data_IF_527744943672
#
_entry.id   IF_527744943672
#
_cell.length_a   1.000
_cell.length_b   1.000
_cell.length_c   1.000
_cell.angle_alpha   90.00
_cell.angle_beta   90.00
_cell.angle_gamma   90.00
#
_symmetry.space_group_name_H-M   'P 1'
#
loop_
_entity.id
_entity.type
_entity.pdbx_description
1 polymer ?
#
# COMPACT_ATOMS: atom_id res chain seq x y z
N UNK A 1 5.76 -20.43 -1.10
CA UNK A 1 6.18 -19.31 -1.79
C UNK A 1 6.68 -19.41 -2.98
N UNK A 2 6.46 -18.68 -4.41
CA UNK A 2 7.35 -18.79 -5.48
C UNK A 2 8.94 -18.49 -4.86
N UNK A 3 10.00 -19.27 -6.01
CA UNK A 3 10.93 -18.99 -5.78
C UNK A 3 12.05 -17.54 -6.11
N UNK A 4 10.80 -17.02 -6.92
CA UNK A 4 11.33 -15.13 -7.13
C UNK A 4 11.27 -14.93 -5.70
N UNK A 5 9.92 -14.85 -5.48
CA UNK A 5 9.90 -14.17 -4.04
C UNK A 5 10.99 -14.41 -3.13
N UNK A 6 11.05 -15.48 -2.86
CA UNK A 6 12.36 -15.85 -1.76
C UNK A 6 13.38 -15.25 -2.38
N UNK A 7 14.01 -15.78 -3.74
CA UNK A 7 15.29 -14.33 -4.51
C UNK A 7 15.18 -12.63 -3.90
N UNK A 8 13.84 -12.07 -4.47
CA UNK A 8 13.85 -10.39 -4.59
C UNK A 8 13.90 -10.36 -2.57
N UNK A 9 13.52 -11.47 -2.04
CA UNK A 9 13.50 -10.83 -0.44
C UNK A 9 14.59 -11.01 0.18
N UNK A 10 15.61 -12.19 0.00
CA UNK A 10 16.96 -12.56 0.05
C UNK A 10 17.65 -10.91 -0.37
N UNK A 11 17.56 -11.11 -1.60
CA UNK A 11 17.96 -9.72 -2.17
C UNK A 11 17.99 -8.56 -1.63
N UNK A 12 16.71 -8.25 -1.07
CA UNK A 12 16.42 -6.77 0.01
C UNK A 12 16.86 -6.47 1.17
N UNK A 13 17.03 -8.00 1.72
CA UNK A 13 17.09 -8.01 2.87
C UNK A 13 18.96 -7.73 2.64
N UNK A 14 19.50 -8.35 1.81
CA UNK A 14 20.76 -8.20 2.07
C UNK A 14 21.02 -6.97 1.96
N UNK A 15 20.85 -6.26 1.16
CA UNK A 15 20.86 -4.71 0.70
C UNK A 15 20.93 -3.63 1.68
N UNK A 16 19.68 -4.44 2.92
CA UNK A 16 19.14 -3.53 4.04
C UNK A 16 20.67 -3.85 5.18
N UNK A 17 20.85 -5.36 5.03
CA UNK A 17 21.77 -5.30 6.03
C UNK A 17 23.32 -4.57 5.74
N UNK A 18 23.55 -4.41 4.14
CA UNK A 18 24.74 -4.31 3.43
C UNK A 18 24.49 -2.59 3.94
N UNK A 19 23.13 -1.97 3.98
CA UNK A 19 22.92 -0.23 4.14
C UNK A 19 23.32 0.42 5.49
N UNK A 20 22.73 -0.77 6.36
CA UNK A 20 23.12 -0.47 7.77
C UNK A 20 24.54 -0.74 8.14
N UNK A 21 24.95 -1.68 7.77
CA UNK A 21 26.31 -1.88 7.70
C UNK A 21 27.45 -0.75 7.73
N UNK A 22 26.88 -0.32 6.44
CA UNK A 22 28.09 0.69 6.30
C UNK A 22 28.01 2.06 6.58
N UNK A 23 26.55 2.54 6.67
CA UNK A 23 26.64 3.77 8.14
C UNK A 23 26.79 3.57 8.99
N UNK A 24 26.90 2.09 9.42
CA UNK A 24 27.40 2.46 11.34
C UNK A 24 26.41 1.92 12.55
N UNK A 25 25.74 1.17 12.53
CA UNK A 25 24.69 0.49 13.61
C UNK A 25 24.62 2.10 14.59
N UNK A 26 25.55 2.32 15.17
CA UNK A 26 26.00 3.26 16.27
C UNK A 26 25.23 4.95 16.14
N UNK A 27 25.21 5.10 15.23
CA UNK A 27 24.53 6.74 14.67
C UNK A 27 23.50 6.32 14.08
N UNK A 28 23.21 5.15 13.54
CA UNK A 28 21.47 5.16 13.28
C UNK A 28 20.73 5.28 14.96
N UNK A 29 21.62 4.28 15.50
CA UNK A 29 20.82 3.57 16.66
C UNK A 29 21.30 4.84 17.62
N UNK A 30 21.55 6.08 17.89
CA UNK A 30 21.95 7.48 18.39
C UNK A 30 20.69 8.23 17.83
N UNK A 31 20.28 8.53 16.48
CA UNK A 31 19.53 9.07 15.83
C UNK A 31 18.13 8.73 16.63
N UNK A 32 17.83 7.26 16.65
CA UNK A 32 16.70 6.56 17.28
C UNK A 32 16.36 7.05 18.82
N UNK A 33 17.24 6.87 19.11
CA UNK A 33 17.25 7.08 20.77
C UNK A 33 17.15 8.75 20.86
N UNK A 34 17.54 9.41 19.98
CA UNK A 34 17.29 10.63 20.07
C UNK A 34 15.87 11.15 19.80
N UNK A 35 14.72 10.54 18.98
CA UNK A 35 13.71 10.52 18.91
C UNK A 35 12.76 10.06 19.66
N UNK A 36 13.23 9.20 20.56
CA UNK A 36 12.56 8.79 22.34
C UNK A 36 11.20 8.43 21.20
N UNK A 37 10.26 8.89 22.55
CA UNK A 37 8.49 8.77 22.60
C UNK A 37 8.32 8.86 20.98
N UNK A 38 8.74 10.15 20.58
CA UNK A 38 8.39 10.82 19.43
C UNK A 38 7.84 9.98 18.20
N UNK A 39 8.24 8.74 18.27
CA UNK A 39 8.59 7.47 17.11
C UNK A 39 7.19 6.79 17.49
N UNK A 40 6.36 6.73 19.02
CA UNK A 40 5.25 6.25 19.29
C UNK A 40 4.21 7.32 18.34
N UNK A 41 3.98 8.53 18.65
CA UNK A 41 3.75 9.47 18.14
C UNK A 41 3.31 9.79 16.96
N UNK A 42 4.21 9.21 15.86
CA UNK A 42 4.58 8.94 14.34
C UNK A 42 3.72 8.04 14.12
N UNK A 43 4.02 6.79 14.99
CA UNK A 43 2.95 6.01 14.60
C UNK A 43 1.69 5.87 14.93
N UNK A 44 1.32 6.56 15.87
CA UNK A 44 -0.13 7.11 16.30
C UNK A 44 -0.60 7.96 14.83
N UNK A 45 0.07 8.91 14.72
CA UNK A 45 -0.35 9.54 13.58
C UNK A 45 -0.79 9.23 12.39
N UNK A 46 0.09 7.69 11.90
CA UNK A 46 -0.61 6.66 10.83
C UNK A 46 -2.13 5.75 10.67
N UNK A 47 -2.39 6.24 12.21
CA UNK A 47 -4.05 5.87 11.96
C UNK A 47 -4.64 6.67 11.57
N UNK A 48 -4.46 8.11 11.02
CA UNK A 48 -5.16 8.86 10.22
C UNK A 48 -5.68 8.77 8.55
N UNK A 49 -4.15 8.30 8.25
CA UNK A 49 -4.08 8.19 6.50
C UNK A 49 -4.71 7.06 6.83
N UNK A 50 -4.59 6.03 7.42
CA UNK A 50 -5.38 4.72 8.00
C UNK A 50 -6.69 4.43 7.50
N UNK A 51 -7.44 5.68 8.55
CA UNK A 51 -9.02 5.98 8.87
C UNK A 51 -9.31 6.40 7.67
N UNK A 52 -8.53 7.55 6.75
CA UNK A 52 -8.46 8.20 5.24
C UNK A 52 -8.96 6.77 4.29
N UNK A 53 -8.01 6.00 4.33
CA UNK A 53 -8.56 5.19 2.98
C UNK A 53 -9.45 3.88 3.45
N UNK A 54 -9.92 3.68 4.93
CA UNK A 54 -10.50 2.84 5.37
C UNK A 54 -12.40 3.80 4.96
N UNK A 55 -12.49 5.15 4.90
CA UNK A 55 -13.29 6.11 5.10
C UNK A 55 -13.86 6.27 2.57
N UNK A 56 -12.36 5.90 2.41
CA UNK A 56 -12.23 5.79 0.78
C UNK A 56 -13.02 4.07 0.00
N UNK A 57 -13.06 3.44 1.02
CA UNK A 57 -13.32 1.95 0.78
C UNK A 57 -15.05 1.74 1.07
N UNK A 58 -15.16 2.54 2.62
CA UNK A 58 -16.69 2.71 2.96
C UNK A 58 -17.71 3.09 1.56
N UNK A 59 -17.20 4.38 0.87
CA UNK A 59 -18.09 5.08 0.07
C UNK A 59 -18.27 3.94 -1.45
N UNK A 60 -17.68 3.33 -1.07
CA UNK A 60 -17.93 2.41 -2.16
C UNK A 60 -19.45 1.41 -1.75
N UNK A 61 -19.65 1.13 -0.70
CA UNK A 61 -20.70 0.58 -0.23
C UNK A 61 -21.88 1.47 -0.19
N UNK A 62 -23.01 0.77 -0.51
CA UNK A 62 -24.22 1.29 -0.57
C UNK A 62 -24.70 1.27 1.16
N UNK A 63 -25.42 2.19 1.65
CA UNK A 63 -25.73 2.40 3.28
C UNK A 63 -26.01 1.68 3.50
N UNK A 64 -25.94 1.05 4.84
CA UNK A 64 -26.78 -0.36 5.61
C UNK A 64 -25.95 -1.70 5.37
N UNK A 65 -25.07 -1.60 4.03
CA UNK A 65 -24.23 -3.09 3.53
C UNK A 65 -23.08 -2.90 5.07
N UNK A 66 -22.64 -4.17 5.50
CA UNK A 66 -21.55 -4.21 6.12
C UNK A 66 -20.17 -3.32 5.85
N UNK A 67 -19.70 -3.68 4.74
CA UNK A 67 -19.03 -3.00 4.45
C UNK A 67 -18.95 -1.66 4.44
N UNK A 68 -20.08 -0.51 4.51
CA UNK A 68 -20.15 0.69 4.57
C UNK A 68 -19.82 1.18 6.27
N UNK A 69 -20.06 0.43 7.00
CA UNK A 69 -19.52 0.53 8.46
C UNK A 69 -17.97 0.72 8.67
N UNK A 70 -17.61 1.92 8.96
CA UNK A 70 -16.35 2.36 8.93
C UNK A 70 -15.30 1.55 9.65
N UNK A 71 -16.11 0.92 11.29
CA UNK A 71 -15.12 -0.02 11.62
C UNK A 71 -14.68 -1.43 11.23
N UNK A 72 -15.85 -1.81 10.08
CA UNK A 72 -15.53 -3.36 8.77
C UNK A 72 -14.75 -2.70 8.37
N UNK A 73 -14.77 -1.46 7.44
CA UNK A 73 -13.54 -0.86 6.16
C UNK A 73 -12.18 -1.33 7.18
N UNK A 74 -12.12 -0.25 8.38
CA UNK A 74 -11.15 0.13 8.83
C UNK A 74 -10.06 -1.35 8.87
N UNK A 75 -10.99 -2.19 9.71
CA UNK A 75 -10.28 -3.37 10.26
C UNK A 75 -9.58 -4.17 8.99
N UNK A 76 -10.59 -4.15 7.75
CA UNK A 76 -10.05 -4.54 6.31
C UNK A 76 -9.25 -4.13 5.85
N UNK A 77 -8.99 -2.71 5.74
CA UNK A 77 -7.90 -2.45 5.55
C UNK A 77 -6.64 -2.24 5.99
N UNK A 78 -6.41 -2.09 7.60
CA UNK A 78 -5.01 -2.83 8.31
C UNK A 78 -4.46 -4.04 8.67
N UNK A 79 -5.60 -4.77 8.02
CA UNK A 79 -5.28 -6.33 7.86
C UNK A 79 -4.29 -6.40 6.86
N UNK A 80 -5.27 -5.76 5.28
CA UNK A 80 -4.55 -5.68 4.37
C UNK A 80 -2.89 -4.90 3.98
N UNK A 81 -3.10 -3.91 4.53
CA UNK A 81 -1.91 -3.06 4.89
C UNK A 81 -0.67 -3.97 5.66
N UNK A 82 -1.16 -4.41 7.03
CA UNK A 82 -0.24 -5.72 7.85
C UNK A 82 0.09 -6.57 6.79
N UNK A 83 -0.46 -7.39 5.91
CA UNK A 83 -0.55 -8.36 5.09
C UNK A 83 0.68 -8.41 4.48
N UNK A 84 0.44 -6.43 3.40
CA UNK A 84 1.50 -6.11 1.97
C UNK A 84 2.53 -5.57 2.38
N UNK A 85 2.72 -5.35 4.01
CA UNK A 85 4.29 -4.65 5.13
C UNK A 85 4.68 -5.80 5.57
N UNK A 86 4.54 -6.84 6.14
CA UNK A 86 5.03 -7.95 7.02
C UNK A 86 5.08 -9.36 5.98
N UNK A 87 4.14 -9.87 5.46
CA UNK A 87 4.25 -11.26 4.72
C UNK A 87 4.56 -11.25 3.10
N UNK A 88 5.13 -12.12 2.76
CA UNK A 88 6.01 -12.29 1.76
C UNK A 88 5.25 -12.85 0.59
N UNK A 89 3.76 -12.10 0.55
CA UNK A 89 2.82 -12.25 -0.62
C UNK A 89 2.56 -11.26 -1.07
N UNK A 90 3.84 -10.52 -1.83
CA UNK A 90 3.61 -9.13 -2.11
C UNK A 90 2.67 -8.02 -1.76
N UNK A 91 1.95 -7.19 -3.05
CA UNK A 91 1.13 -6.34 -2.62
C UNK A 91 -0.12 -7.05 -3.05
N UNK A 92 -0.37 -8.11 -3.42
CA UNK A 92 -1.72 -8.77 -3.60
C UNK A 92 -2.06 -9.41 -2.45
N UNK A 93 -1.39 -9.87 -1.69
CA UNK A 93 -1.43 -10.55 -0.54
C UNK A 93 -3.25 -9.66 0.39
N UNK A 94 -2.76 -8.51 0.70
CA UNK A 94 -3.65 -7.45 1.32
C UNK A 94 -4.59 -7.45 1.07
N UNK A 95 -5.28 -6.76 -0.59
CA UNK A 95 -6.36 -7.01 -0.97
C UNK A 95 -7.71 -8.60 -0.95
N UNK A 96 -6.15 -9.15 -1.24
CA UNK A 96 -6.99 -10.53 -1.14
C UNK A 96 -7.64 -11.01 0.38
N UNK A 97 -6.78 -10.43 1.32
CA UNK A 97 -7.47 -10.73 2.42
C UNK A 97 -8.74 -9.49 2.87
N UNK A 98 -8.21 -8.62 2.62
CA UNK A 98 -9.75 -7.76 2.64
C UNK A 98 -11.24 -7.77 2.04
N UNK A 99 -10.85 -8.75 1.19
CA UNK A 99 -12.33 -9.09 0.70
C UNK A 99 -12.58 -10.20 1.13
N UNK A 100 -12.10 -11.03 2.10
CA UNK A 100 -12.46 -12.30 2.83
C UNK A 100 -13.17 -11.36 3.93
N UNK A 101 -12.06 -10.81 4.12
CA UNK A 101 -12.62 -10.14 5.72
C UNK A 101 -13.66 -9.57 5.81
N UNK A 102 -14.65 -9.19 4.47
CA UNK A 102 -15.43 -8.23 4.58
C UNK A 102 -16.71 -9.13 4.37
N UNK A 103 -16.42 -10.08 3.50
CA UNK A 103 -16.74 -11.40 3.24
C UNK A 103 -17.68 -12.40 4.27
N UNK A 104 -16.72 -12.06 5.46
CA UNK A 104 -16.91 -12.91 6.60
C UNK A 104 -17.84 -11.83 7.53
N UNK A 105 -17.90 -10.69 7.12
CA UNK A 105 -18.59 -9.98 7.71
C UNK A 105 -20.29 -9.48 7.20
N UNK A 106 -20.58 -10.28 6.27
CA UNK A 106 -21.71 -10.51 5.66
C UNK A 106 -21.97 -9.88 4.31
N UNK A 107 -20.50 -9.28 3.85
CA UNK A 107 -20.80 -8.53 2.45
C UNK A 107 -20.65 -9.81 1.48
N UNK A 108 -21.13 -9.52 0.27
CA UNK A 108 -21.40 -10.16 -0.33
C UNK A 108 -19.83 -10.45 -1.44
N UNK A 109 -19.62 -11.32 -1.74
CA UNK A 109 -17.78 -11.69 -2.42
C UNK A 109 -17.56 -10.51 -3.50
N UNK A 110 -18.36 -11.14 -4.40
CA UNK A 110 -18.29 -9.71 -5.77
C UNK A 110 -18.30 -8.76 -5.64
N UNK A 111 -18.84 -7.91 -4.10
CA UNK A 111 -19.19 -6.82 -3.82
C UNK A 111 -17.72 -6.06 -2.89
N UNK A 112 -17.40 -6.86 -2.74
CA UNK A 112 -16.33 -7.05 -1.64
C UNK A 112 -15.18 -6.74 -2.34
N UNK A 113 -15.17 -7.98 -3.17
CA UNK A 113 -13.60 -7.91 -4.57
C UNK A 113 -13.99 -6.67 -5.35
N UNK A 114 -15.03 -6.52 -5.68
CA UNK A 114 -15.47 -5.10 -6.59
C UNK A 114 -14.94 -3.62 -6.24
N UNK A 115 -15.36 -3.40 -4.64
CA UNK A 115 -14.85 -2.36 -4.11
C UNK A 115 -13.76 -2.02 -3.55
N UNK A 116 -12.64 -3.59 -3.16
CA UNK A 116 -11.51 -3.15 -2.98
C UNK A 116 -10.76 -2.97 -4.35
N UNK A 117 -10.89 -3.89 -5.31
CA UNK A 117 -10.30 -3.60 -6.53
C UNK A 117 -10.39 -2.70 -7.07
N UNK A 118 -11.65 -1.49 -7.20
CA UNK A 118 -11.76 -0.16 -7.87
C UNK A 118 -10.70 0.82 -6.58
N UNK A 119 -10.97 0.59 -5.14
CA UNK A 119 -10.12 1.43 -4.47
C UNK A 119 -8.92 1.15 -4.82
N UNK A 120 -8.28 0.43 -4.38
CA UNK A 120 -6.59 0.08 -4.83
C UNK A 120 -6.25 0.75 -6.26
N UNK A 121 -7.14 0.58 -6.95
CA UNK A 121 -6.83 0.86 -8.46
C UNK A 121 -7.33 2.51 -8.43
N UNK A 122 -7.85 3.19 -7.50
CA UNK A 122 -8.21 4.78 -7.61
C UNK A 122 -6.95 4.91 -6.23
N UNK A 123 -6.21 4.43 -5.27
CA UNK A 123 -5.29 4.74 -4.74
C UNK A 123 -4.09 4.75 -5.39
N UNK A 124 -3.74 3.51 -6.36
CA UNK A 124 -2.98 3.86 -7.23
C UNK A 124 -2.57 5.03 -8.22
N UNK A 125 -4.13 5.46 -9.00
CA UNK A 125 -3.52 6.66 -9.61
C UNK A 125 -3.86 8.05 -8.79
N UNK A 126 -4.02 7.71 -7.29
CA UNK A 126 -3.89 9.09 -6.21
C UNK A 126 -2.42 9.03 -6.01
N UNK A 127 -1.66 7.85 -6.07
CA UNK A 127 -0.29 8.13 -5.75
C UNK A 127 0.58 8.39 -6.81
N UNK A 128 0.06 8.04 -7.97
CA UNK A 128 0.87 8.82 -9.42
C UNK A 128 0.27 10.27 -9.57
N UNK A 129 -0.75 10.80 -9.29
CA UNK A 129 -0.82 11.99 -8.93
C UNK A 129 0.02 12.87 -8.20
N UNK A 130 0.14 12.22 -6.34
CA UNK A 130 0.72 12.58 -5.95
C UNK A 130 2.03 12.89 -6.14
N UNK A 131 3.08 11.68 -6.69
CA UNK A 131 4.34 11.39 -7.22
C UNK A 131 4.86 12.49 -8.24
N UNK A 132 3.50 12.95 -9.54
CA UNK A 132 3.64 13.80 -10.45
C UNK A 132 3.90 15.31 -10.17
N UNK A 133 2.71 15.41 -8.56
CA UNK A 133 2.94 17.07 -7.78
C UNK A 133 3.88 17.02 -7.44
N UNK A 134 4.75 15.75 -6.96
CA UNK A 134 5.99 16.36 -6.12
C UNK A 134 7.17 16.53 -7.19
N UNK A 135 6.99 15.48 -8.19
CA UNK A 135 8.15 16.19 -9.23
C UNK A 135 8.06 17.38 -9.92
N UNK A 136 6.66 17.88 -9.74
CA UNK A 136 6.31 18.91 -10.56
C UNK A 136 7.17 20.28 -9.58
N UNK A 137 6.35 20.08 -8.39
CA UNK A 137 6.92 21.11 -7.44
C UNK A 137 8.42 21.29 -7.14
N UNK A 138 9.24 19.60 -7.05
CA UNK A 138 10.56 20.15 -7.66
C UNK A 138 11.25 20.55 -8.38
N UNK A 139 10.62 20.72 -9.63
CA UNK A 139 11.21 21.07 -10.61
C UNK A 139 11.07 22.48 -10.80
N UNK A 140 9.81 23.18 -10.42
CA UNK A 140 9.78 24.43 -10.15
C UNK A 140 10.71 25.35 -9.06
N UNK A 141 11.02 24.27 -7.65
CA UNK A 141 11.26 25.19 -6.81
C UNK A 141 13.43 24.77 -6.80
N UNK A 142 13.92 23.52 -7.61
CA UNK A 142 15.08 23.06 -7.46
C UNK A 142 15.69 24.05 -8.39
N UNK A 143 16.33 25.21 -7.82
CA UNK A 143 17.90 26.53 -8.52
C UNK A 143 18.64 25.32 -8.79
N UNK A 144 19.06 23.77 -8.64
CA UNK A 144 19.89 23.06 -8.24
C UNK A 144 20.52 22.07 -9.03
N UNK A 145 21.61 22.34 -10.20
CA UNK A 145 22.16 21.72 -11.24
C UNK A 145 22.21 20.02 -10.83
N UNK A 146 22.51 19.49 -9.82
CA UNK A 146 22.61 18.25 -9.03
C UNK A 146 22.05 17.57 -9.38
N UNK A 147 20.82 17.93 -9.82
CA UNK A 147 19.83 16.54 -10.02
C UNK A 147 18.91 16.45 -10.70
N UNK A 148 19.17 17.14 -11.37
CA UNK A 148 18.52 17.02 -13.09
C UNK A 148 18.52 15.92 -13.72
N UNK A 149 19.88 14.97 -13.22
CA UNK A 149 19.67 13.33 -13.79
C UNK A 149 18.80 12.38 -12.99
N UNK A 150 18.34 13.02 -12.18
CA UNK A 150 17.19 12.36 -11.29
C UNK A 150 16.01 12.54 -12.24
N UNK A 151 15.63 13.92 -12.52
CA UNK A 151 14.32 14.10 -13.10
C UNK A 151 13.90 13.32 -14.02
N UNK A 152 14.61 12.92 -14.97
CA UNK A 152 14.26 11.90 -16.58
C UNK A 152 13.53 10.73 -15.81
N UNK A 153 14.62 10.25 -15.10
CA UNK A 153 14.40 8.46 -15.13
C UNK A 153 13.27 8.93 -13.83
N UNK A 154 12.88 9.76 -12.68
CA UNK A 154 11.70 10.07 -12.11
C UNK A 154 10.50 10.15 -12.81
N UNK A 155 10.38 10.93 -13.82
CA UNK A 155 9.34 11.10 -15.07
C UNK A 155 9.07 9.68 -15.86
N UNK A 156 10.04 9.46 -16.24
CA UNK A 156 9.63 8.13 -17.36
C UNK A 156 9.54 6.38 -15.96
N UNK A 157 9.66 6.68 -15.06
CA UNK A 157 8.94 5.99 -14.06
C UNK A 157 7.90 6.09 -13.65
N UNK A 158 7.21 7.37 -13.36
CA UNK A 158 6.01 7.37 -12.99
C UNK A 158 5.57 7.78 -14.36
N UNK A 159 5.50 8.00 -15.77
CA UNK A 159 4.98 7.86 -16.53
C UNK A 159 4.72 6.26 -17.02
N UNK A 160 5.24 5.39 -16.83
CA UNK A 160 5.30 4.07 -16.96
C UNK A 160 4.50 3.25 -16.41
N UNK A 161 4.69 3.62 -15.22
CA UNK A 161 3.56 3.48 -13.88
C UNK A 161 2.05 3.40 -14.01
N UNK A 162 2.21 4.73 -14.76
CA UNK A 162 0.71 5.73 -15.00
C UNK A 162 0.31 4.58 -16.00
N UNK A 163 0.79 4.68 -17.10
CA UNK A 163 0.27 4.04 -18.01
C UNK A 163 0.04 2.11 -18.04
N UNK A 164 0.42 1.37 -16.87
CA UNK A 164 0.32 0.70 -16.65
C UNK A 164 -1.04 0.57 -15.84
N UNK A 165 -0.90 1.40 -14.60
CA UNK A 165 -1.96 1.73 -13.92
C UNK A 165 -3.41 1.93 -14.91
N UNK A 166 -3.05 2.95 -16.11
CA UNK A 166 -4.42 3.12 -16.72
C UNK A 166 -4.83 2.33 -17.77
N UNK A 167 -3.59 1.11 -18.02
CA UNK A 167 -4.06 0.42 -18.83
C UNK A 167 -4.90 -1.03 -18.22
N UNK A 168 -4.27 -1.34 -16.89
CA UNK A 168 -5.52 -1.86 -15.91
C UNK A 168 -6.49 -1.41 -15.39
N UNK A 169 -6.80 -0.35 -15.19
CA UNK A 169 -8.00 0.55 -15.34
C UNK A 169 -8.81 0.15 -16.43
N UNK A 170 -8.17 0.54 -17.38
CA UNK A 170 -9.17 -0.06 -19.07
C UNK A 170 -9.17 -0.94 -19.35
N UNK A 171 -8.50 -2.30 -18.90
CA UNK A 171 -8.77 -3.80 -18.18
C UNK A 171 -9.72 -4.44 -17.84
N UNK A 172 -9.72 -3.43 -16.78
CA UNK A 172 -10.92 -3.57 -15.52
C UNK A 172 -12.00 -3.26 -16.09
N UNK A 173 -12.33 -2.45 -16.65
CA UNK A 173 -13.66 -2.13 -17.52
C UNK A 173 -14.34 -2.75 -18.88
N UNK A 174 -13.08 -3.83 -19.24
CA UNK A 174 -13.48 -4.63 -20.17
C UNK A 174 -13.90 -6.17 -19.77
N UNK A 175 -13.78 -5.75 -18.64
CA UNK A 175 -14.40 -7.36 -17.88
C UNK A 175 -12.82 -8.20 -17.86
N UNK A 176 -12.13 -7.69 -16.70
CA UNK A 176 -10.18 -8.53 -16.41
C UNK A 176 -10.88 -9.88 -15.79
N UNK A 177 -11.42 -10.06 -14.87
CA UNK A 177 -11.64 -10.98 -14.05
C UNK A 177 -12.39 -12.05 -15.55
N UNK A 178 -13.07 -11.64 -15.58
CA UNK A 178 -13.62 -13.00 -16.60
C UNK A 178 -12.73 -13.22 -17.56
N UNK A 179 -12.56 -12.57 -18.54
CA UNK A 179 -10.89 -12.81 -19.69
C UNK A 179 -9.95 -13.88 -19.22
N UNK A 180 -9.47 -13.17 -18.01
CA UNK A 180 -8.05 -13.50 -17.32
C UNK A 180 -8.14 -15.13 -17.18
N UNK A 181 -9.48 -15.32 -16.54
CA UNK A 181 -10.25 -16.86 -16.19
C UNK A 181 -10.40 -17.53 -17.13
N UNK A 182 -10.66 -16.89 -18.42
CA UNK A 182 -11.45 -17.86 -19.59
C UNK A 182 -9.98 -17.95 -20.51
N UNK A 183 -8.74 -17.14 -20.34
CA UNK A 183 -7.72 -17.83 -20.63
C UNK A 183 -7.31 -18.70 -19.98
N UNK A 184 -6.74 -18.66 -18.89
CA UNK A 184 -6.23 -19.58 -18.15
C UNK A 184 -6.79 -21.18 -17.95
N UNK A 185 -8.44 -21.42 -18.33
CA UNK A 185 -8.95 -22.17 -18.81
C UNK A 185 -8.55 -23.16 -20.11
N UNK A 186 -8.10 -21.93 -20.89
CA UNK A 186 -7.60 -22.60 -22.33
C UNK A 186 -6.23 -23.75 -22.20
N UNK A 187 -5.42 -22.66 -21.26
CA UNK A 187 -3.96 -22.93 -20.52
C UNK A 187 -3.87 -24.07 -20.07
N UNK A 188 -4.84 -24.48 -18.78
CA UNK A 188 -4.53 -25.26 -17.85
C UNK A 188 -5.25 -26.62 -17.80
N UNK A 189 -6.18 -26.86 -19.23
CA UNK A 189 -6.67 -28.17 -19.29
C UNK A 189 -8.56 -28.10 -18.98
N UNK A 190 -8.96 -29.25 -19.25
CA UNK A 190 -10.27 -29.57 -19.27
C UNK A 190 -10.75 -29.95 -17.63
N UNK A 191 -10.89 -28.25 -16.97
CA UNK A 191 -11.48 -28.61 -15.44
C UNK A 191 -12.88 -28.07 -15.53
N UNK A 192 -13.47 -28.26 -14.57
CA UNK A 192 -15.03 -27.31 -14.67
C UNK A 192 -14.41 -26.06 -14.08
N UNK A 193 -14.31 -24.87 -14.76
CA UNK A 193 -14.34 -23.75 -14.48
C UNK A 193 -15.30 -22.54 -14.68
N UNK A 194 -17.02 -24.01 -14.40
CA UNK A 194 -18.02 -23.01 -15.20
C UNK A 194 -18.26 -22.12 -13.42
N UNK A 195 -18.37 -22.69 -12.14
CA UNK A 195 -18.58 -22.05 -11.32
C UNK A 195 -17.58 -20.62 -10.63
N UNK A 196 -16.24 -21.33 -11.24
CA UNK A 196 -15.33 -20.03 -11.20
C UNK A 196 -15.65 -18.74 -12.11
N UNK A 197 -16.07 -19.08 -13.19
CA UNK A 197 -16.20 -18.02 -14.13
C UNK A 197 -17.90 -17.39 -14.50
N UNK A 198 -18.53 -18.06 -13.51
CA UNK A 198 -19.70 -17.19 -12.87
C UNK A 198 -19.30 -16.42 -11.68
N UNK A 199 -18.43 -16.60 -10.88
CA UNK A 199 -17.52 -16.00 -10.20
C UNK A 199 -16.92 -14.48 -10.42
N UNK A 200 -16.15 -14.46 -11.50
CA UNK A 200 -15.57 -14.27 -12.42
C UNK A 200 -16.30 -12.87 -12.76
N UNK A 201 -17.35 -13.14 -13.86
CA UNK A 201 -18.36 -11.94 -14.32
C UNK A 201 -19.10 -11.72 -13.51
N UNK A 202 -19.48 -12.22 -11.84
CA UNK A 202 -20.18 -11.79 -10.88
C UNK A 202 -19.59 -10.51 -10.66
N UNK A 203 -18.03 -10.37 -10.16
CA UNK A 203 -16.67 -9.52 -9.91
C UNK A 203 -16.58 -8.25 -11.12
N UNK A 204 -17.02 -8.75 -12.61
CA UNK A 204 -16.85 -8.13 -13.43
C UNK A 204 -18.08 -6.87 -14.27
N UNK A 205 -19.08 -7.55 -13.48
CA UNK A 205 -20.31 -6.76 -13.21
C UNK A 205 -20.22 -6.09 -12.52
N UNK A 206 -20.11 -6.19 -10.73
CA UNK A 206 -19.81 -5.48 -9.41
C UNK A 206 -19.12 -3.98 -9.76
N UNK A 207 -17.83 -4.55 -10.75
CA UNK A 207 -17.17 -3.85 -11.00
C UNK A 207 -17.24 -2.00 -11.66
N UNK A 208 -18.14 -2.94 -13.20
CA UNK A 208 -18.60 -2.37 -13.86
C UNK A 208 -19.79 -1.18 -13.54
N UNK A 209 -20.52 -1.58 -12.69
CA UNK A 209 -21.67 -1.07 -11.47
C UNK A 209 -21.13 0.05 -10.81
N UNK A 210 -19.99 -0.20 -10.19
CA UNK A 210 -19.34 0.80 -9.09
C UNK A 210 -18.80 1.82 -10.15
N UNK A 211 -17.89 1.72 -11.20
CA UNK A 211 -17.80 2.01 -12.36
C UNK A 211 -18.55 3.40 -12.92
N UNK A 212 -19.58 2.54 -13.19
CA UNK A 212 -21.18 3.84 -13.62
C UNK A 212 -21.22 4.81 -12.83
N UNK A 213 -20.95 5.07 -10.86
CA UNK A 213 -20.99 5.77 -10.15
C UNK A 213 -20.27 6.73 -9.91
N UNK A 214 -19.87 7.51 -10.66
CA UNK A 214 -18.79 8.40 -10.86
C UNK A 214 -18.69 8.87 -9.36
N UNK A 215 -19.72 9.42 -9.21
CA UNK A 215 -19.35 10.11 -7.85
C UNK A 215 -18.85 9.76 -6.69
N UNK A 216 -18.91 8.08 -6.34
CA UNK A 216 -17.85 7.30 -5.57
C UNK A 216 -17.11 6.95 -5.95
N UNK A 217 -16.75 7.23 -7.21
CA UNK A 217 -14.98 7.01 -7.83
C UNK A 217 -14.54 8.17 -7.26
N UNK A 218 -14.92 9.51 -7.52
CA UNK A 218 -13.96 10.77 -7.29
C UNK A 218 -13.91 11.07 -6.40
N UNK A 219 -14.72 10.30 -5.39
CA UNK A 219 -14.72 10.80 -3.64
C UNK A 219 -13.59 9.64 -3.39
N UNK A 220 -13.71 8.33 -3.80
CA UNK A 220 -12.53 7.27 -3.49
C UNK A 220 -11.11 7.60 -3.82
N UNK A 221 -10.75 8.16 -4.85
CA UNK A 221 -9.65 8.89 -5.21
C UNK A 221 -9.38 9.89 -4.73
N UNK A 222 -10.72 11.03 -4.31
CA UNK A 222 -10.18 11.97 -4.05
C UNK A 222 -10.26 11.93 -2.31
N UNK A 223 -10.37 10.84 -1.67
CA UNK A 223 -9.94 10.38 -0.13
C UNK A 223 -8.24 9.90 -0.14
N UNK A 224 -8.47 8.82 -0.90
CA UNK A 224 -6.81 8.61 -1.37
C UNK A 224 -5.95 9.58 -1.39
N UNK A 225 -6.45 10.50 -2.43
CA UNK A 225 -5.21 11.90 -2.82
C UNK A 225 -5.34 12.39 -1.51
N UNK A 226 -5.96 12.68 -0.63
CA UNK A 226 -5.76 13.27 0.82
C UNK A 226 -5.44 12.40 1.59
N UNK A 227 -5.66 11.11 1.77
CA UNK A 227 -4.87 9.82 2.57
C UNK A 227 -3.10 10.41 2.62
N UNK A 228 -2.92 10.33 0.85
CA UNK A 228 -0.68 10.44 0.39
C UNK A 228 -0.69 11.63 0.98
N UNK A 229 -1.38 12.96 0.68
CA UNK A 229 -1.11 14.23 1.07
C UNK A 229 -1.04 14.66 2.84
N UNK A 230 -1.85 13.56 3.55
CA UNK A 230 -1.52 13.39 4.69
C UNK A 230 -0.33 12.38 5.33
N UNK A 231 -0.07 11.56 4.80
CA UNK A 231 1.03 10.70 4.93
C UNK A 231 2.54 11.47 4.61
N UNK A 232 2.28 12.81 4.18
CA UNK A 232 3.54 13.38 4.40
C UNK A 232 3.76 14.02 5.61
N UNK A 233 2.75 14.65 6.30
CA UNK A 233 3.11 15.12 7.89
C UNK A 233 3.77 13.63 8.60
N UNK A 234 3.53 12.42 8.13
CA UNK A 234 4.38 11.48 9.01
C UNK A 234 5.66 11.52 8.81
N UNK A 235 6.15 11.81 7.69
CA UNK A 235 7.34 12.27 7.38
C UNK A 235 8.09 13.26 7.91
N UNK A 236 7.57 14.69 7.66
CA UNK A 236 7.77 15.35 8.42
C UNK A 236 7.95 15.34 9.84
N UNK A 237 6.75 15.23 10.41
CA UNK A 237 7.23 14.73 11.67
C UNK A 237 8.24 13.48 12.12
N UNK A 238 8.42 12.58 11.37
CA UNK A 238 9.19 11.60 11.57
C UNK A 238 10.80 12.16 12.05
N UNK A 239 10.81 13.31 10.42
CA UNK A 239 12.20 14.07 10.80
C UNK A 239 12.64 15.09 11.78
N UNK A 240 11.10 15.58 12.05
CA UNK A 240 11.06 16.29 13.22
C UNK A 240 11.80 15.63 14.56
N UNK A 241 11.30 14.90 15.07
CA UNK A 241 11.38 13.75 15.91
C UNK A 241 12.89 13.43 16.01
N UNK A 242 13.35 12.57 15.16
CA UNK A 242 14.76 12.58 14.51
C UNK A 242 15.98 13.57 14.47
N UNK A 243 15.17 15.02 15.10
CA UNK A 243 16.46 16.12 15.22
C UNK A 243 16.89 16.45 13.94
N UNK A 244 16.16 16.16 12.72
CA UNK A 244 16.22 16.92 11.80
C UNK A 244 14.82 17.40 10.89
N UNK A 245 14.41 19.13 11.37
CA UNK A 245 13.60 19.44 11.29
C UNK A 245 13.89 19.61 9.77
N UNK A 246 12.40 19.61 8.25
CA UNK A 246 13.01 19.72 6.92
C UNK A 246 11.35 20.76 6.73
N UNK A 247 11.30 21.60 5.77
CA UNK A 247 10.41 21.75 5.60
C UNK A 247 9.16 21.21 5.12
N UNK A 248 7.92 21.24 5.04
CA UNK A 248 6.55 20.84 4.62
C UNK A 248 7.31 20.39 3.13
N UNK A 249 7.63 21.27 2.37
CA UNK A 249 7.95 20.48 0.82
C UNK A 249 9.31 19.99 1.15
N UNK A 250 10.14 19.78 1.87
CA UNK A 250 10.78 18.91 1.69
C UNK A 250 10.39 17.44 1.73
N UNK A 251 9.48 17.35 2.81
CA UNK A 251 8.71 16.12 2.95
C UNK A 251 8.02 15.61 2.14
N UNK A 252 7.20 16.47 1.46
CA UNK A 252 6.56 15.85 0.56
C UNK A 252 7.67 15.62 -0.66
N UNK A 253 8.27 16.42 -1.03
CA UNK A 253 9.02 15.49 -2.29
C UNK A 253 9.96 14.10 -1.54
N UNK A 254 10.59 14.31 -0.44
CA UNK A 254 10.73 12.77 0.26
C UNK A 254 9.86 11.82 -0.14
N UNK A 255 8.35 12.19 0.15
CA UNK A 255 7.10 11.11 0.69
C UNK A 255 6.83 10.86 -1.28
N UNK A 256 6.76 11.70 -1.57
CA UNK A 256 5.73 11.71 -3.05
C UNK A 256 7.30 10.72 -4.12
N UNK A 257 8.53 10.84 -3.87
CA UNK A 257 9.87 9.95 -4.98
C UNK A 257 9.62 9.02 -4.04
N UNK A 258 9.33 8.52 -2.81
CA UNK A 258 9.72 7.19 -1.91
C UNK A 258 8.71 6.52 -2.22
N UNK A 259 7.33 6.99 -2.35
CA UNK A 259 5.92 6.59 -2.41
C UNK A 259 6.47 5.99 -4.52
N UNK A 260 6.62 6.43 -4.88
CA UNK A 260 6.81 6.28 -6.45
C UNK A 260 8.39 5.27 -6.86
N UNK A 261 9.29 5.29 -5.58
CA UNK A 261 9.96 4.05 -5.42
C UNK A 261 9.26 2.84 -5.18
N UNK A 262 8.47 3.02 -4.08
CA UNK A 262 7.65 1.93 -3.45
C UNK A 262 6.95 1.52 -4.72
N UNK A 263 6.06 1.96 -5.61
CA UNK A 263 5.86 1.93 -6.79
C UNK A 263 6.31 0.74 -7.84
N UNK A 264 7.77 1.24 -7.80
CA UNK A 264 8.65 0.23 -8.68
C UNK A 264 8.92 -0.60 -8.38
N UNK A 265 9.29 -0.69 -6.66
CA UNK A 265 9.69 -1.95 -6.16
C UNK A 265 8.53 -2.87 -6.10
N UNK A 266 7.01 -2.59 -6.48
CA UNK A 266 6.19 -3.14 -6.46
C UNK A 266 5.90 -4.97 -6.24
N UNK A 267 7.31 -5.64 -7.07
CA UNK A 267 7.20 -6.82 -6.94
C UNK A 267 8.33 -7.59 -5.66
N UNK A 268 8.59 -6.44 -5.51
CA UNK A 268 9.83 -6.71 -3.80
C UNK A 268 8.62 -6.62 -2.72
N UNK A 269 8.61 -7.91 -2.11
CA UNK A 269 7.60 -7.96 -0.35
C UNK A 269 8.86 -7.16 0.45
N UNK A 270 7.49 -6.17 1.06
CA UNK A 270 7.73 -5.68 2.00
C UNK A 270 8.89 -3.78 1.55
N UNK A 271 9.20 -3.88 0.17
CA UNK A 271 10.00 -3.14 -0.59
C UNK A 271 11.57 -2.89 -0.19
N UNK A 272 12.17 -4.00 0.71
CA UNK A 272 12.92 -4.11 1.27
C UNK A 272 14.46 -3.88 0.36
N UNK A 273 15.08 -2.74 0.94
CA UNK A 273 16.18 -2.07 0.39
C UNK A 273 16.27 -1.17 -0.39
N UNK A 274 14.79 -1.40 -1.35
CA UNK A 274 14.07 -0.03 -2.05
C UNK A 274 13.93 1.21 -1.57
N UNK A 275 13.01 1.45 -0.20
CA UNK A 275 13.00 2.07 0.63
C UNK A 275 13.83 2.69 0.82
N UNK A 276 14.88 1.99 1.73
CA UNK A 276 16.30 2.67 2.10
C UNK A 276 16.98 3.15 1.32
N UNK A 277 17.28 2.53 0.13
CA UNK A 277 18.19 3.09 -0.92
C UNK A 277 17.48 4.09 -1.36
N UNK A 278 16.23 4.41 -1.39
CA UNK A 278 14.81 5.26 -2.27
C UNK A 278 15.41 6.76 -1.53
N UNK A 279 15.20 6.53 -0.05
CA UNK A 279 15.52 7.70 0.70
C UNK A 279 16.89 8.12 0.61
N UNK A 280 17.94 7.60 0.78
CA UNK A 280 19.31 7.38 0.66
C UNK A 280 19.86 8.28 -0.21
N UNK A 281 19.19 7.83 -1.57
CA UNK A 281 19.23 8.64 -2.99
C UNK A 281 18.56 10.35 -3.03
N UNK A 282 17.99 10.28 -1.88
CA UNK A 282 16.70 11.26 -2.04
C UNK A 282 16.94 12.24 -1.12
N UNK A 283 18.22 11.79 -0.10
CA UNK A 283 18.31 12.80 1.23
C UNK A 283 19.12 13.62 0.71
N UNK A 284 20.03 13.87 -0.08
CA UNK A 284 21.28 14.79 -0.20
C UNK A 284 20.16 16.30 -0.68
N UNK A 285 19.00 15.73 -1.48
CA UNK A 285 18.41 16.86 -2.30
C UNK A 285 17.63 18.18 -1.35
N UNK A 286 16.96 17.31 -0.41
CA UNK A 286 16.82 18.13 1.07
C UNK A 286 17.50 18.35 1.85
N UNK A 287 19.26 18.61 1.64
CA UNK A 287 19.88 18.71 2.98
C UNK A 287 19.81 17.70 4.05
N UNK A 288 19.29 16.50 3.93
CA UNK A 288 19.39 15.16 4.86
C UNK A 288 20.86 14.58 5.01
N UNK A 289 21.45 14.45 6.04
CA UNK A 289 22.51 13.25 6.16
C UNK A 289 22.20 11.96 5.67
N UNK A 290 23.09 11.33 5.52
CA UNK A 290 22.69 9.86 5.20
C UNK A 290 22.18 9.22 6.06
N UNK A 291 22.65 9.13 7.40
CA UNK A 291 21.85 8.72 8.81
C UNK A 291 20.41 9.19 8.63
N UNK A 292 20.15 10.04 8.81
CA UNK A 292 18.97 10.67 9.40
C UNK A 292 18.18 10.21 8.42
N UNK A 293 18.30 9.94 7.02
CA UNK A 293 17.76 9.33 6.00
C UNK A 293 17.67 7.80 5.92
N UNK A 294 18.40 7.10 6.63
CA UNK A 294 18.37 5.93 7.36
C UNK A 294 17.57 5.79 8.70
N UNK A 295 17.77 6.59 9.08
CA UNK A 295 16.95 6.35 10.38
C UNK A 295 15.07 7.21 10.34
N UNK A 296 14.98 7.65 9.27
CA UNK A 296 13.68 8.36 8.74
C UNK A 296 13.31 6.70 8.44
N UNK A 297 13.76 5.80 7.53
CA UNK A 297 13.62 4.93 6.91
C UNK A 297 12.79 3.58 7.83
N UNK A 298 13.62 3.17 8.39
CA UNK A 298 13.69 2.41 9.71
C UNK A 298 12.57 3.17 10.94
N UNK A 299 12.56 4.27 11.08
CA UNK A 299 11.61 4.52 12.03
C UNK A 299 9.69 4.25 11.02
N UNK A 300 9.69 4.87 10.07
CA UNK A 300 8.70 4.26 8.98
C UNK A 300 8.26 2.53 9.53
N UNK A 301 9.57 1.68 9.34
CA UNK A 301 9.43 0.43 9.44
C UNK A 301 9.29 -0.01 10.90
N UNK A 302 9.93 0.20 11.98
CA UNK A 302 9.56 0.34 12.84
C UNK A 302 7.77 0.36 13.41
N UNK A 303 7.53 1.44 12.56
CA UNK A 303 5.74 1.99 12.78
C UNK A 303 5.19 0.47 11.93
N UNK A 304 5.72 -0.12 11.19
CA UNK A 304 5.43 -1.28 10.12
C UNK A 304 5.40 -2.23 10.58
N UNK A 305 5.72 -2.44 11.50
CA UNK A 305 5.69 -3.66 12.41
C UNK A 305 4.83 -3.22 14.02
N UNK A 306 4.93 -2.22 14.72
CA UNK A 306 3.98 -1.65 15.35
C UNK A 306 2.71 -1.79 15.04
N UNK A 307 2.27 -1.33 14.20
CA UNK A 307 0.86 -1.65 13.68
C UNK A 307 0.10 -2.88 12.91
N UNK A 308 1.28 -3.31 12.06
CA UNK A 308 1.09 -4.61 11.51
C UNK A 308 1.14 -5.57 12.37
N UNK A 309 1.63 -5.98 13.23
CA UNK A 309 2.31 -7.46 14.39
C UNK A 309 0.89 -7.39 14.90
N UNK A 310 0.07 -6.41 15.46
CA UNK A 310 -1.46 -6.14 15.84
C UNK A 310 -2.48 -6.79 14.81
N UNK A 311 -1.99 -6.12 14.00
CA UNK A 311 -3.15 -6.79 12.63
C UNK A 311 -3.17 -7.70 11.78
N UNK A 312 -2.08 -8.63 12.40
CA UNK A 312 -1.76 -9.73 11.75
C UNK A 312 -2.70 -10.66 12.97
N UNK A 313 -2.20 -10.42 14.09
CA UNK A 313 -2.46 -11.05 15.35
C UNK A 313 -4.07 -10.99 15.13
N UNK A 314 -5.07 -10.09 15.03
CA UNK A 314 -6.15 -9.32 14.80
C UNK A 314 -6.78 -10.50 13.79
N UNK A 315 -6.26 -10.01 12.78
CA UNK A 315 -6.45 -11.23 11.20
C UNK A 315 -6.42 -12.77 11.96
N UNK A 316 -5.57 -13.52 12.52
CA UNK A 316 -5.28 -14.63 13.35
C UNK A 316 -6.59 -15.38 14.03
N UNK A 317 -7.35 -14.00 14.72
CA UNK A 317 -8.06 -14.43 15.72
C UNK A 317 -9.22 -14.67 15.03
N UNK A 318 -9.62 -13.65 14.06
CA UNK A 318 -10.72 -13.41 13.34
C UNK A 318 -11.13 -14.56 12.49
N UNK A 319 -10.08 -15.07 11.80
CA UNK A 319 -9.89 -16.72 10.75
C UNK A 319 -10.87 -18.04 11.98
N UNK A 320 -9.96 -17.65 12.90
CA UNK A 320 -10.02 -19.20 14.07
C UNK A 320 -11.47 -18.97 14.56
N UNK A 321 -11.82 -17.59 14.92
CA UNK A 321 -13.37 -17.19 15.13
C UNK A 321 -14.34 -18.37 14.31
N UNK A 322 -14.26 -17.22 12.88
CA UNK A 322 -14.95 -17.67 11.78
C UNK A 322 -15.12 -19.06 11.55
N UNK A 323 -13.64 -19.78 11.78
CA UNK A 323 -13.88 -21.62 11.60
C UNK A 323 -13.97 -21.89 12.81
N UNK A 324 -14.36 -21.80 13.58
CA UNK A 324 -14.92 -22.25 14.65
C UNK A 324 -16.43 -21.74 15.14
N UNK A 325 -17.25 -20.58 14.28
CA UNK A 325 -18.68 -20.53 14.11
C UNK A 325 -19.04 -21.62 12.92
N UNK A 326 -18.58 -21.69 12.24
CA UNK A 326 -18.75 -22.41 10.98
C UNK A 326 -18.49 -24.36 10.87
N UNK A 327 -17.67 -24.93 11.61
CA UNK A 327 -17.54 -25.89 12.75
C UNK A 327 -18.59 -26.37 12.51
N UNK A 328 -19.10 -27.63 12.15
CA UNK A 328 -20.55 -28.55 12.16
C UNK A 328 -20.37 -28.61 13.84
N UNK A 329 -21.47 -28.08 14.81
CA UNK A 329 -21.63 -28.73 16.31
C UNK A 329 -21.59 -30.48 16.42
N UNK A 330 -20.65 -31.01 16.82
CA UNK A 330 -21.27 -32.30 17.10
C UNK A 330 -22.68 -32.78 17.48
N UNK A 331 -23.59 -33.25 16.84
CA UNK A 331 -24.75 -33.80 17.70
C UNK A 331 -24.23 -34.10 18.61
N UNK A 332 -25.31 -33.56 20.01
CA UNK A 332 -25.38 -33.86 21.46
C UNK A 332 -25.65 -35.29 20.81
N UNK A 333 -25.21 -36.98 21.49
CA UNK A 333 -25.48 -37.72 21.55
C UNK A 333 -26.72 -38.05 23.34
#
# INVERSE_FOLDING_TARGET
MTRAGLILLSLGTALFIALLAWQGVGAVASTFLAAGWGLALVAAFHVVPLAIDAVAISVMFRRGQPGAELGNALRARWVGESVNSLLPAGQIGGPVLMVRHLAQRGTRMADAAAAVTVSTTMQALAQMAFALIGIAAFSLYATHESVAYLRTPALIATGVLGALAIAFYAAQRRGLFGRGLRLASKLLGPRDWSSLATRADAIDDAVGALYRDRAKVAKTFALSLVGWIVGTAEVWLALHFLGHPVSWLDALLLESVGQAIRGAAFAIPGSLGAQEGGYLLLAPLVGLPPDAALALSLAKRARELALGLPGLLYLHFSERNWQRRRAPQPLAD
#
